data_IF_908691050123
#
_entry.id   IF_908691050123
#
_cell.length_a   1.000
_cell.length_b   1.000
_cell.length_c   1.000
_cell.angle_alpha   90.00
_cell.angle_beta   90.00
_cell.angle_gamma   90.00
#
_symmetry.space_group_name_H-M   'P 1'
#
loop_
_entity.id
_entity.type
_entity.pdbx_description
1 polymer ?
#
# COMPACT_ATOMS: atom_id res chain seq x y z
N UNK A 1 29.11 -68.64 30.91
CA UNK A 1 28.55 -68.70 29.17
C UNK A 1 27.88 -67.23 29.45
N UNK A 2 28.02 -66.95 28.56
CA UNK A 2 28.02 -65.31 27.41
C UNK A 2 26.04 -64.77 28.40
N UNK A 3 26.19 -63.47 28.91
CA UNK A 3 25.26 -62.66 27.90
C UNK A 3 25.16 -61.16 28.35
N UNK A 4 25.99 -60.32 27.57
CA UNK A 4 25.77 -58.84 27.90
C UNK A 4 24.38 -58.30 27.25
N UNK A 5 23.57 -57.39 28.26
CA UNK A 5 23.09 -56.99 28.13
C UNK A 5 23.29 -54.94 28.39
N UNK A 6 23.19 -54.71 27.12
CA UNK A 6 23.55 -53.02 26.78
C UNK A 6 22.22 -52.48 26.28
N UNK A 7 21.93 -51.77 27.72
CA UNK A 7 20.42 -50.82 27.17
C UNK A 7 20.55 -49.56 26.48
N UNK A 8 20.29 -48.99 25.47
CA UNK A 8 20.52 -47.96 24.67
C UNK A 8 19.17 -46.78 25.52
N UNK A 9 19.05 -46.06 25.83
CA UNK A 9 18.57 -45.24 26.04
C UNK A 9 18.29 -43.94 24.87
N UNK A 10 17.23 -44.04 23.96
CA UNK A 10 16.86 -42.99 22.91
C UNK A 10 17.50 -41.66 23.43
N UNK A 11 17.59 -40.59 23.45
CA UNK A 11 17.44 -38.82 23.24
C UNK A 11 16.09 -38.56 22.21
N UNK A 12 15.44 -37.92 23.14
CA UNK A 12 14.67 -37.30 22.25
C UNK A 12 14.71 -36.04 22.04
N UNK A 13 15.02 -35.67 21.14
CA UNK A 13 15.01 -34.64 20.91
C UNK A 13 13.83 -33.67 20.43
N UNK A 14 14.01 -32.81 21.20
CA UNK A 14 12.70 -31.72 20.75
C UNK A 14 12.62 -30.75 19.70
N UNK A 15 11.86 -31.01 19.20
CA UNK A 15 11.49 -30.32 17.72
C UNK A 15 11.02 -28.87 18.66
N UNK A 16 11.77 -27.48 18.51
CA UNK A 16 10.86 -26.56 18.82
C UNK A 16 10.15 -26.03 17.56
N UNK A 17 8.69 -26.04 17.05
CA UNK A 17 8.41 -25.33 16.20
C UNK A 17 8.53 -23.63 16.19
N UNK A 18 9.09 -23.36 15.22
CA UNK A 18 9.08 -21.85 15.22
C UNK A 18 8.04 -21.57 14.49
N UNK A 19 7.27 -20.74 15.33
CA UNK A 19 5.78 -19.86 15.15
C UNK A 19 6.22 -19.34 13.92
N UNK A 20 5.90 -19.36 12.72
CA UNK A 20 5.98 -18.77 11.73
C UNK A 20 5.10 -17.60 12.05
N UNK A 21 5.76 -15.93 11.74
CA UNK A 21 4.94 -15.44 12.25
C UNK A 21 3.82 -14.87 11.27
N UNK A 22 2.45 -14.97 11.33
CA UNK A 22 1.46 -14.29 10.41
C UNK A 22 1.77 -13.16 9.97
N UNK A 23 2.08 -13.09 8.23
CA UNK A 23 2.13 -12.10 7.75
C UNK A 23 1.04 -11.16 8.23
N UNK A 24 1.71 -9.99 8.53
CA UNK A 24 0.97 -9.02 9.11
C UNK A 24 -0.52 -8.84 8.42
N UNK A 25 -1.33 -8.96 8.25
CA UNK A 25 -2.67 -8.20 7.53
C UNK A 25 -1.80 -6.96 6.53
N UNK A 26 -2.26 -6.59 5.28
CA UNK A 26 -1.82 -5.59 4.59
C UNK A 26 -2.51 -4.45 5.59
N UNK A 27 -3.75 -4.76 5.98
CA UNK A 27 -4.52 -3.36 7.20
C UNK A 27 -3.85 -3.34 8.26
N UNK A 28 -3.25 -3.95 8.59
CA UNK A 28 -2.60 -4.36 10.46
C UNK A 28 -2.17 -2.75 10.60
N UNK A 29 -1.16 -1.87 9.82
CA UNK A 29 -0.97 -0.63 10.11
C UNK A 29 -2.08 0.30 10.87
N UNK A 30 -3.37 -0.07 9.76
CA UNK A 30 -4.27 0.66 10.41
C UNK A 30 -5.03 0.65 11.97
N UNK A 31 -4.45 -0.42 12.50
CA UNK A 31 -4.65 -1.14 14.01
C UNK A 31 -3.44 -0.48 14.85
N UNK A 32 -2.22 -0.14 14.68
CA UNK A 32 -1.27 0.12 15.09
C UNK A 32 -1.19 1.78 15.26
N UNK A 33 -0.37 2.32 16.21
CA UNK A 33 0.00 3.30 16.04
C UNK A 33 0.80 4.04 15.14
N UNK A 34 0.13 4.95 14.27
CA UNK A 34 1.07 5.66 13.28
C UNK A 34 3.00 5.82 13.35
N UNK A 35 3.36 5.34 12.45
CA UNK A 35 4.82 5.85 12.09
C UNK A 35 5.12 5.99 10.39
N UNK A 36 5.63 6.93 10.80
CA UNK A 36 5.65 7.29 8.64
C UNK A 36 6.86 6.04 8.70
N UNK A 37 6.63 5.79 6.89
CA UNK A 37 7.11 4.78 5.99
C UNK A 37 8.08 5.58 5.01
N UNK A 38 7.66 6.60 4.83
CA UNK A 38 7.97 7.72 3.82
C UNK A 38 9.28 8.03 4.39
N UNK A 39 10.20 8.40 3.39
CA UNK A 39 11.70 9.26 3.95
C UNK A 39 11.91 10.20 3.16
N UNK A 40 12.47 11.49 3.17
CA UNK A 40 12.94 12.24 2.01
C UNK A 40 13.48 11.66 1.37
N UNK A 41 13.73 12.06 -0.21
CA UNK A 41 15.10 11.52 -1.38
C UNK A 41 14.20 10.55 -1.72
N UNK A 42 13.26 9.76 -1.13
CA UNK A 42 12.92 8.40 -1.48
C UNK A 42 12.59 8.01 -3.19
N UNK A 43 12.58 6.68 -3.69
CA UNK A 43 11.76 6.62 -4.93
C UNK A 43 10.88 5.91 -4.55
N UNK A 44 9.93 6.14 -5.36
CA UNK A 44 8.88 4.63 -5.81
C UNK A 44 9.42 3.41 -5.68
N UNK A 45 9.05 2.53 -5.45
CA UNK A 45 9.68 1.07 -5.15
C UNK A 45 9.22 0.40 -6.58
N UNK A 46 9.93 -0.46 -6.97
CA UNK A 46 9.79 -0.98 -8.35
C UNK A 46 8.58 -1.95 -7.80
N UNK A 47 8.16 -2.64 -9.00
CA UNK A 47 7.52 -3.91 -9.05
C UNK A 47 7.68 -4.98 -10.54
N UNK A 48 7.27 -5.98 -10.24
CA UNK A 48 7.35 -6.95 -11.21
C UNK A 48 6.09 -5.80 -12.58
N UNK A 49 6.45 -6.62 -14.01
CA UNK A 49 5.11 -6.08 -14.77
C UNK A 49 4.49 -7.21 -15.13
N UNK A 50 3.20 -6.99 -15.23
CA UNK A 50 2.13 -7.80 -15.66
C UNK A 50 2.14 -8.66 -16.85
N UNK A 51 1.89 -9.66 -16.84
CA UNK A 51 1.55 -10.92 -17.77
C UNK A 51 1.12 -10.20 -18.97
N UNK A 52 1.77 -10.45 -20.29
CA UNK A 52 0.41 -9.94 -21.52
C UNK A 52 -0.43 -10.25 -21.23
N UNK A 53 -1.00 -11.01 -21.27
CA UNK A 53 -2.20 -11.85 -21.51
C UNK A 53 -3.56 -11.44 -20.89
N UNK A 54 -3.43 -11.17 -19.67
CA UNK A 54 -4.38 -10.67 -18.72
C UNK A 54 -4.46 -9.10 -18.84
N UNK A 55 -2.99 -8.67 -18.76
CA UNK A 55 -2.91 -7.47 -19.06
C UNK A 55 -3.59 -6.45 -20.49
N UNK A 56 -3.31 -6.94 -21.30
CA UNK A 56 -3.86 -6.83 -22.95
C UNK A 56 -5.22 -7.12 -22.72
N UNK A 57 -5.97 -7.36 -21.58
CA UNK A 57 -7.69 -7.47 -21.47
C UNK A 57 -7.93 -6.03 -21.05
N UNK A 58 -7.46 -6.22 -19.83
CA UNK A 58 -7.54 -5.17 -18.68
C UNK A 58 -7.09 -3.69 -19.16
N UNK A 59 -6.13 -3.70 -20.07
CA UNK A 59 -5.94 -2.30 -20.45
C UNK A 59 -6.88 -1.91 -21.81
N UNK A 60 -7.90 -2.74 -21.98
CA UNK A 60 -8.96 -2.06 -23.04
C UNK A 60 -10.21 -1.43 -21.91
N UNK A 61 -9.71 -1.21 -20.51
CA UNK A 61 -11.00 -1.22 -19.59
C UNK A 61 -10.68 -0.62 -18.26
N UNK A 62 -9.59 -0.24 -18.39
CA UNK A 62 -9.26 0.33 -17.20
C UNK A 62 -7.73 1.09 -16.80
N UNK A 63 -6.99 0.37 -17.37
CA UNK A 63 -5.43 0.50 -17.05
C UNK A 63 -5.56 2.13 -18.38
N UNK A 64 -4.80 2.72 -18.21
CA UNK A 64 -4.29 3.92 -18.75
C UNK A 64 -2.94 4.51 -18.88
N UNK A 65 -2.54 4.67 -20.11
CA UNK A 65 -1.29 5.04 -20.56
C UNK A 65 -0.81 6.36 -19.14
N UNK A 66 0.78 6.16 -18.97
CA UNK A 66 0.79 7.63 -18.36
C UNK A 66 1.14 9.13 -19.12
N UNK A 67 0.85 9.98 -18.60
CA UNK A 67 0.01 11.30 -19.05
C UNK A 67 1.22 12.21 -18.41
N UNK A 68 2.35 12.31 -17.65
CA UNK A 68 3.25 13.07 -16.95
C UNK A 68 4.58 12.32 -16.75
N UNK A 69 5.42 13.09 -16.34
CA UNK A 69 6.82 12.08 -16.15
C UNK A 69 6.48 11.47 -14.80
N UNK A 70 5.96 12.08 -13.80
CA UNK A 70 5.62 10.82 -12.80
C UNK A 70 5.37 9.99 -12.78
N UNK A 71 4.10 9.67 -13.71
CA UNK A 71 3.33 8.55 -14.00
C UNK A 71 4.43 7.93 -15.12
N UNK A 72 5.01 8.32 -16.00
CA UNK A 72 5.81 7.89 -16.81
C UNK A 72 6.92 6.58 -16.13
N UNK A 73 7.72 7.57 -15.19
CA UNK A 73 8.43 6.67 -14.25
C UNK A 73 7.98 5.70 -13.19
N UNK A 74 6.31 5.73 -12.84
CA UNK A 74 5.78 5.00 -12.19
C UNK A 74 5.69 3.28 -13.14
N UNK A 75 5.22 3.94 -14.74
CA UNK A 75 5.44 2.86 -15.99
C UNK A 75 6.43 2.00 -15.97
N UNK A 76 7.63 2.61 -15.61
CA UNK A 76 9.01 2.46 -16.37
C UNK A 76 9.44 1.29 -14.59
N UNK A 77 9.07 1.60 -14.01
CA UNK A 77 8.69 0.86 -12.58
C UNK A 77 7.81 -0.43 -12.31
N UNK A 78 7.57 -0.49 -13.43
CA UNK A 78 6.60 -1.87 -13.50
C UNK A 78 5.14 -1.64 -13.27
N UNK A 79 4.74 -0.47 -12.48
CA UNK A 79 3.35 0.15 -12.49
C UNK A 79 2.28 0.33 -13.46
N UNK A 80 1.41 -0.27 -13.28
CA UNK A 80 0.19 0.16 -14.73
C UNK A 80 -0.70 1.10 -13.24
N UNK A 81 -0.90 1.75 -14.62
CA UNK A 81 -1.63 3.15 -14.09
C UNK A 81 -3.20 2.62 -13.99
N UNK A 82 -4.04 3.01 -13.03
CA UNK A 82 -5.65 3.05 -12.99
C UNK A 82 -6.41 4.22 -12.70
N UNK A 83 -7.45 4.74 -13.42
CA UNK A 83 -8.11 5.62 -12.88
C UNK A 83 -7.37 6.73 -13.23
N UNK A 84 -8.30 8.19 -13.10
CA UNK A 84 -7.78 9.28 -13.17
C UNK A 84 -7.04 9.92 -11.83
N UNK A 85 -5.56 10.49 -12.26
CA UNK A 85 -5.04 10.99 -11.08
C UNK A 85 -5.61 12.00 -10.57
N UNK A 86 -5.48 12.35 -8.95
CA UNK A 86 -6.17 14.09 -8.46
C UNK A 86 -4.82 14.54 -8.40
N UNK A 87 -5.11 15.45 -8.65
CA UNK A 87 -4.20 16.90 -8.68
C UNK A 87 -4.77 17.79 -8.56
N UNK A 88 -4.09 19.05 -7.69
CA UNK A 88 -4.21 20.22 -7.02
C UNK A 88 -3.31 21.14 -5.94
N UNK A 89 -3.19 21.78 -6.17
CA UNK A 89 -1.90 22.65 -5.04
C UNK A 89 -0.71 22.19 -5.19
N UNK A 90 -0.57 21.48 -6.28
CA UNK A 90 0.91 20.88 -6.39
C UNK A 90 1.34 19.24 -6.02
N UNK A 91 0.31 19.07 -5.38
CA UNK A 91 0.37 17.78 -5.06
C UNK A 91 -0.94 16.88 -5.76
N UNK A 92 -0.07 15.29 -6.62
CA UNK A 92 -0.44 14.79 -7.38
C UNK A 92 -0.10 12.86 -6.89
N UNK A 93 -2.04 13.01 -6.65
CA UNK A 93 -1.90 10.92 -5.96
C UNK A 93 -2.32 10.10 -7.60
N UNK A 94 -1.14 9.31 -7.52
CA UNK A 94 -1.53 8.05 -8.41
C UNK A 94 -1.67 6.82 -8.25
N UNK A 95 -2.49 5.98 -9.04
CA UNK A 95 -2.54 4.78 -8.45
C UNK A 95 -1.85 3.85 -9.79
N UNK A 96 -0.88 3.41 -8.89
CA UNK A 96 -0.12 2.67 -9.69
C UNK A 96 -1.13 0.89 -9.03
N UNK A 97 -0.48 0.03 -10.21
CA UNK A 97 -0.89 -1.48 -9.39
C UNK A 97 0.07 -2.60 -9.99
N UNK A 98 0.40 -3.56 -9.10
CA UNK A 98 1.16 -4.37 -9.76
C UNK A 98 0.17 -5.69 -10.38
N UNK A 99 -0.49 -5.81 -10.32
CA UNK A 99 -1.62 -6.88 -11.10
C UNK A 99 -3.01 -6.31 -10.95
N UNK A 100 -3.85 -7.11 -11.21
CA UNK A 100 -5.63 -6.96 -11.20
C UNK A 100 -6.18 -8.63 -11.38
N UNK A 101 -7.49 -8.46 -11.10
CA UNK A 101 -8.31 -9.40 -10.87
C UNK A 101 -8.79 -9.70 -12.07
N UNK A 102 -9.78 -10.91 -12.69
CA UNK A 102 -10.42 -10.88 -13.63
C UNK A 102 -11.45 -10.30 -13.63
N UNK A 103 -12.13 -9.14 -13.21
CA UNK A 103 -12.72 -8.18 -13.60
C UNK A 103 -12.14 -6.74 -13.69
N UNK A 104 -10.66 -6.96 -13.92
CA UNK A 104 -9.81 -5.60 -14.39
C UNK A 104 -9.71 -4.81 -13.13
N UNK A 105 -10.20 -5.37 -11.90
CA UNK A 105 -10.07 -4.33 -11.07
C UNK A 105 -8.41 -4.82 -9.96
N UNK A 106 -7.81 -2.90 -9.77
CA UNK A 106 -6.26 -3.00 -9.06
C UNK A 106 -5.93 -4.51 -8.17
N UNK A 107 -5.35 -5.15 -8.09
CA UNK A 107 -4.43 -5.72 -7.11
C UNK A 107 -2.93 -5.30 -6.77
N UNK A 108 -2.49 -5.14 -5.82
CA UNK A 108 -1.05 -4.98 -5.18
C UNK A 108 -0.95 -3.73 -5.31
N UNK A 109 -1.87 -2.77 -5.48
CA UNK A 109 -1.49 -1.22 -5.91
C UNK A 109 -1.00 -0.04 -4.98
N UNK A 110 -0.48 0.39 -4.96
CA UNK A 110 -0.19 1.66 -4.02
C UNK A 110 -0.77 3.10 -4.69
N UNK A 111 -1.15 3.58 -4.04
CA UNK A 111 -1.71 5.02 -4.08
C UNK A 111 -0.24 6.08 -3.90
N UNK A 112 0.06 6.67 -5.27
CA UNK A 112 1.56 7.28 -5.09
C UNK A 112 1.48 8.87 -5.05
N UNK A 113 2.12 9.32 -4.15
CA UNK A 113 1.97 10.64 -4.03
C UNK A 113 2.99 11.61 -4.27
N UNK A 114 3.03 12.64 -5.37
CA UNK A 114 4.09 13.56 -5.20
C UNK A 114 3.70 14.96 -5.21
N UNK A 115 4.44 15.81 -4.80
CA UNK A 115 4.54 17.24 -4.71
C UNK A 115 5.40 18.09 -5.81
N UNK A 116 4.92 18.99 -6.06
CA UNK A 116 5.89 19.63 -7.05
C UNK A 116 6.58 18.78 -8.55
N UNK A 117 5.94 17.59 -8.52
CA UNK A 117 6.76 16.44 -9.49
C UNK A 117 7.82 15.64 -8.61
N UNK A 118 7.86 15.88 -7.49
CA UNK A 118 8.33 14.98 -6.88
C UNK A 118 8.00 13.82 -5.54
N UNK A 119 8.39 12.58 -5.56
CA UNK A 119 8.43 11.79 -5.15
C UNK A 119 8.12 12.21 -3.53
N UNK A 120 7.13 11.68 -2.96
CA UNK A 120 6.62 12.21 -1.67
C UNK A 120 6.33 10.65 -0.87
N UNK A 121 6.14 9.52 -1.44
CA UNK A 121 5.94 8.66 -0.99
C UNK A 121 4.50 8.00 -1.36
N UNK A 122 4.16 6.80 -0.28
CA UNK A 122 2.65 6.37 -0.83
C UNK A 122 2.20 6.41 0.78
N UNK A 123 0.47 6.44 0.05
CA UNK A 123 -0.54 6.42 1.12
C UNK A 123 -0.56 5.25 2.18
N UNK A 124 -0.05 4.28 1.78
CA UNK A 124 -0.24 3.06 2.77
C UNK A 124 1.51 2.22 3.06
N UNK A 125 1.82 1.66 4.09
CA UNK A 125 3.19 1.38 3.90
C UNK A 125 3.18 -0.06 3.46
N UNK A 126 2.19 -0.75 2.89
CA UNK A 126 1.85 -2.05 2.25
C UNK A 126 1.19 -1.99 0.58
N UNK A 127 1.24 -2.76 -0.14
CA UNK A 127 0.05 -2.80 -1.53
C UNK A 127 -1.13 -2.45 -0.54
N UNK A 128 -2.39 -2.80 -1.38
CA UNK A 128 -3.48 -2.63 -1.22
C UNK A 128 -4.49 -3.67 -2.02
N UNK A 129 -5.20 -4.31 -1.92
CA UNK A 129 -5.93 -5.02 -3.04
C UNK A 129 -7.46 -4.52 -2.90
N UNK A 130 -8.05 -4.23 -4.73
CA UNK A 130 -9.31 -3.83 -4.73
C UNK A 130 -10.00 -5.01 -3.69
N UNK A 131 -11.52 -4.18 -2.82
CA UNK A 131 -12.29 -5.21 -2.10
C UNK A 131 -11.35 -6.05 -1.07
N UNK A 132 -10.17 -5.32 -0.93
CA UNK A 132 -9.76 -5.90 0.78
C UNK A 132 -9.95 -4.83 2.09
N UNK A 133 -9.96 -5.53 3.15
CA UNK A 133 -9.68 -4.73 4.44
C UNK A 133 -8.43 -3.50 4.17
N UNK A 134 -9.23 -2.59 4.64
CA UNK A 134 -7.86 -1.63 4.68
C UNK A 134 -7.53 -1.00 2.67
N UNK A 135 -8.35 -1.24 2.10
CA UNK A 135 -8.33 -0.64 0.63
C UNK A 135 -8.57 1.29 0.84
N UNK A 136 -7.84 1.86 0.07
CA UNK A 136 -8.20 3.26 -0.19
C UNK A 136 -9.20 3.02 -0.81
N UNK A 137 -10.33 4.86 -0.39
CA UNK A 137 -11.14 5.06 -0.86
C UNK A 137 -11.79 5.78 -1.23
N UNK A 138 -11.92 7.40 -0.25
CA UNK A 138 -12.12 8.64 -1.16
C UNK A 138 -11.03 9.42 -0.57
N UNK A 139 -10.25 10.30 -1.70
CA UNK A 139 -9.28 10.94 -1.45
C UNK A 139 -9.67 12.29 -0.92
N UNK A 140 -9.47 13.23 -0.61
CA UNK A 140 -9.52 14.32 -0.03
C UNK A 140 -8.11 15.30 -0.11
N UNK A 141 -7.92 16.48 -0.94
CA UNK A 141 -6.76 16.93 -1.14
C UNK A 141 -7.20 18.77 -0.82
N UNK A 142 -6.33 19.41 0.17
CA UNK A 142 -6.90 20.64 1.08
C UNK A 142 -5.97 21.48 1.66
N UNK A 143 -5.97 22.38 1.29
CA UNK A 143 -4.48 23.83 1.91
C UNK A 143 -4.61 23.76 3.03
N UNK A 144 -3.29 22.65 3.08
CA UNK A 144 -2.63 22.92 4.85
C UNK A 144 -2.74 24.48 5.77
N UNK A 145 -3.39 24.64 7.09
CA UNK A 145 -3.72 25.85 7.78
C UNK A 145 -2.80 26.18 8.23
N UNK A 146 -1.52 25.43 8.08
CA UNK A 146 0.32 25.31 9.09
C UNK A 146 0.89 26.71 8.13
N UNK A 147 0.46 27.37 7.18
CA UNK A 147 1.25 28.06 6.09
C UNK A 147 2.35 27.63 5.43
N UNK A 148 2.26 28.19 4.32
CA UNK A 148 3.92 27.22 3.22
C UNK A 148 2.67 26.78 2.14
N UNK A 149 3.47 25.92 1.51
CA UNK A 149 2.63 25.60 0.34
C UNK A 149 2.86 24.06 0.32
N UNK A 150 2.43 23.59 2.00
CA UNK A 150 1.69 22.69 2.46
C UNK A 150 0.98 21.86 1.98
N UNK A 151 0.50 20.67 1.84
CA UNK A 151 -0.71 19.91 1.27
C UNK A 151 -1.06 18.93 2.52
N UNK A 152 -2.49 18.94 3.26
CA UNK A 152 -3.33 18.11 4.23
C UNK A 152 -4.12 16.86 2.90
N UNK A 153 -3.79 15.70 3.37
CA UNK A 153 -4.29 14.83 2.32
C UNK A 153 -5.22 13.62 3.52
N UNK A 154 -6.16 13.49 3.21
CA UNK A 154 -7.25 12.81 3.91
C UNK A 154 -7.83 11.79 2.97
N UNK A 155 -7.60 10.48 3.78
CA UNK A 155 -7.68 9.70 3.09
C UNK A 155 -8.61 8.09 4.00
N UNK A 156 -9.72 8.26 3.43
CA UNK A 156 -10.34 7.15 3.91
C UNK A 156 -10.29 5.49 3.45
N UNK A 157 -10.10 4.66 4.56
CA UNK A 157 -9.97 3.55 3.98
C UNK A 157 -11.00 2.96 4.76
N UNK A 158 -11.64 1.81 3.77
CA UNK A 158 -12.74 0.70 3.99
C UNK A 158 -11.94 -0.43 4.86
N UNK A 159 -13.05 -0.61 5.69
CA UNK A 159 -12.88 -1.55 6.77
C UNK A 159 -13.66 -2.86 6.89
N UNK A 160 -12.92 -4.31 6.18
CA UNK A 160 -13.49 -5.47 6.19
C UNK A 160 -13.61 -6.27 7.66
N UNK A 161 -14.83 -6.42 7.77
CA UNK A 161 -14.45 -7.86 8.49
C UNK A 161 -14.26 -8.86 7.60
N UNK A 162 -13.46 -10.34 8.43
CA UNK A 162 -13.21 -11.57 7.93
C UNK A 162 -14.60 -11.93 6.99
N UNK A 163 -15.56 -12.08 7.34
CA UNK A 163 -17.09 -12.56 6.75
C UNK A 163 -17.56 -11.60 5.86
N UNK A 164 -17.30 -10.22 5.72
CA UNK A 164 -18.11 -9.24 4.98
C UNK A 164 -17.52 -10.38 3.58
N UNK A 165 -18.87 -9.70 2.63
CA UNK A 165 -18.86 -10.26 1.36
C UNK A 165 -18.15 -9.14 0.76
N UNK A 166 -17.24 -9.15 -0.63
CA UNK A 166 -16.28 -8.27 -0.81
C UNK A 166 -16.71 -7.01 -1.26
N UNK A 167 -18.19 -6.74 -1.74
CA UNK A 167 -19.15 -5.70 -2.02
C UNK A 167 -19.23 -4.59 -0.97
N UNK A 168 -19.31 -5.02 0.52
CA UNK A 168 -20.36 -4.45 1.40
C UNK A 168 -19.35 -4.50 2.39
N UNK A 169 -18.38 -3.43 2.64
CA UNK A 169 -17.67 -3.72 3.99
C UNK A 169 -18.41 -3.06 5.24
N UNK A 170 -18.41 -3.93 6.55
CA UNK A 170 -19.00 -3.85 7.37
C UNK A 170 -18.49 -2.79 8.76
N UNK A 171 -17.54 -2.51 9.03
CA UNK A 171 -16.58 -2.08 9.90
C UNK A 171 -16.76 -0.36 9.66
N UNK A 172 -16.18 0.05 10.45
CA UNK A 172 -16.37 1.55 10.63
C UNK A 172 -14.96 1.95 9.63
N UNK A 173 -15.18 2.66 8.78
CA UNK A 173 -13.87 3.19 8.06
C UNK A 173 -13.02 4.07 8.93
N UNK A 174 -11.34 3.39 8.06
CA UNK A 174 -10.60 4.62 9.23
C UNK A 174 -10.21 5.43 8.43
N UNK A 175 -9.73 6.76 8.77
CA UNK A 175 -9.57 8.32 8.09
C UNK A 175 -8.28 7.93 8.39
N UNK A 176 -7.49 8.42 7.76
CA UNK A 176 -6.09 9.03 7.94
C UNK A 176 -5.41 10.50 7.49
N UNK A 177 -5.21 11.57 8.02
CA UNK A 177 -4.36 12.70 7.69
C UNK A 177 -3.32 12.19 7.51
N UNK A 178 -3.09 13.36 6.64
CA UNK A 178 -1.19 13.13 6.16
C UNK A 178 -0.84 14.83 5.83
N UNK A 179 0.40 15.11 5.91
CA UNK A 179 0.70 16.36 5.48
C UNK A 179 1.79 16.21 4.45
N UNK A 180 1.90 16.98 3.86
CA UNK A 180 3.23 17.07 3.09
C UNK A 180 4.55 18.15 3.67
N UNK A 181 5.26 17.17 4.28
CA UNK A 181 6.44 18.35 4.57
C UNK A 181 7.77 18.17 3.53
N UNK A 182 8.20 19.61 2.96
CA UNK A 182 9.01 20.02 2.01
C UNK A 182 10.72 20.37 2.58
N UNK A 183 11.37 18.80 2.61
CA UNK A 183 12.83 19.09 2.97
C UNK A 183 13.80 18.80 1.85
N UNK A 184 15.16 19.32 2.14
CA UNK A 184 16.10 19.89 1.30
C UNK A 184 16.05 18.41 0.46
N UNK A 185 16.05 17.21 0.60
CA UNK A 185 16.24 16.03 0.11
C UNK A 185 15.05 15.90 -0.90
N UNK A 186 13.98 16.44 -0.61
CA UNK A 186 12.60 15.99 -0.86
C UNK A 186 11.39 16.49 -0.47
N UNK A 187 9.88 16.07 -0.55
CA UNK A 187 8.99 16.29 -0.09
C UNK A 187 8.94 14.95 0.69
N UNK A 188 8.57 14.97 1.70
CA UNK A 188 7.79 13.24 2.25
C UNK A 188 6.51 13.72 3.07
N UNK A 189 5.99 12.76 2.63
CA UNK A 189 4.22 12.34 3.20
C UNK A 189 4.14 12.04 4.46
N UNK A 190 3.74 12.52 5.55
CA UNK A 190 3.87 11.81 6.73
C UNK A 190 2.38 11.59 7.72
N UNK A 191 2.40 10.56 7.57
CA UNK A 191 1.21 10.23 8.34
C UNK A 191 1.05 10.81 9.97
N UNK A 192 -0.34 11.79 9.56
CA UNK A 192 -0.22 12.66 11.22
C UNK A 192 -1.12 11.88 12.43
N UNK A 193 -2.04 11.59 12.11
CA UNK A 193 -3.47 10.76 12.87
C UNK A 193 -4.19 10.29 12.16
N UNK A 194 -5.09 9.49 13.14
CA UNK A 194 -6.40 8.79 12.52
C UNK A 194 -7.44 7.93 13.36
N UNK A 195 -8.36 8.25 12.93
CA UNK A 195 -9.81 7.57 13.70
C UNK A 195 -10.71 7.08 13.05
N UNK A 196 -11.37 6.21 13.28
CA UNK A 196 -12.44 5.69 13.04
C UNK A 196 -13.67 6.51 12.91
N UNK A 197 -14.87 6.41 11.74
CA UNK A 197 -15.59 7.15 11.62
C UNK A 197 -17.22 6.16 12.00
#
# INVERSE_FOLDING_TARGET
MKRSLASGLAGLALLTATAATALGAPSAWLDAPLASWNAPGSEPPTTGRLTPGQHAYCATRGARAPETPEEDDLNQRGWTLYGPARSTWGTRVVLGASGEDGMCRPLGFHLFAYVDGRYAGTLSPTPMDSRADGVAGQIAIEPAQLGGSDVRLRVRFRRYAPTDPLCCPSRPATVVDYYTDLQPEGPVLIPLEKWSE
#
